data_IF_760746820174
#
_entry.id   IF_760746820174
#
_cell.length_a   1.000
_cell.length_b   1.000
_cell.length_c   1.000
_cell.angle_alpha   90.00
_cell.angle_beta   90.00
_cell.angle_gamma   90.00
#
_symmetry.space_group_name_H-M   'P 1'
#
loop_
_entity.id
_entity.type
_entity.pdbx_description
1 polymer ?
#
# COMPACT_ATOMS: atom_id res chain seq x y z
N UNK A 1 5.69 -24.38 -22.88
CA UNK A 1 4.73 -24.61 -21.63
C UNK A 1 4.76 -23.32 -21.05
N UNK A 2 3.73 -22.86 -20.10
CA UNK A 2 3.76 -21.83 -19.14
C UNK A 2 4.73 -22.15 -18.45
N UNK A 3 5.04 -20.59 -17.37
CA UNK A 3 5.95 -21.04 -16.37
C UNK A 3 5.36 -21.40 -15.10
N UNK A 4 5.09 -22.33 -14.62
CA UNK A 4 4.09 -22.37 -13.10
C UNK A 4 4.23 -21.38 -12.04
N UNK A 5 3.14 -20.15 -12.19
CA UNK A 5 2.49 -19.88 -10.77
C UNK A 5 3.58 -19.90 -9.66
N UNK A 6 2.91 -21.37 -8.76
CA UNK A 6 3.42 -21.78 -7.63
C UNK A 6 5.17 -21.74 -7.90
N UNK A 7 6.03 -21.97 -8.54
CA UNK A 7 7.49 -21.74 -8.90
C UNK A 7 7.86 -20.47 -8.94
N UNK A 8 7.19 -19.85 -9.57
CA UNK A 8 7.41 -18.08 -9.79
C UNK A 8 7.13 -17.59 -8.33
N UNK A 9 6.34 -17.87 -7.67
CA UNK A 9 5.91 -17.43 -5.99
C UNK A 9 7.36 -18.14 -5.32
N UNK A 10 7.57 -19.24 -5.12
CA UNK A 10 8.24 -19.78 -4.24
C UNK A 10 9.50 -19.47 -4.55
N UNK A 11 10.21 -18.89 -5.82
CA UNK A 11 11.57 -18.02 -6.05
C UNK A 11 10.94 -16.92 -5.34
N UNK A 12 10.48 -16.45 -5.10
CA UNK A 12 9.87 -14.95 -4.83
C UNK A 12 9.68 -14.94 -3.04
N UNK A 13 10.08 -16.13 -2.69
CA UNK A 13 9.47 -16.48 -1.07
C UNK A 13 8.17 -16.32 -0.70
N UNK A 14 7.38 -15.68 -1.54
CA UNK A 14 5.83 -15.34 -1.39
C UNK A 14 5.24 -16.07 -0.93
N UNK A 15 5.21 -17.36 -1.55
CA UNK A 15 4.09 -18.85 -0.50
C UNK A 15 4.64 -19.09 0.96
N UNK A 16 3.52 -18.80 1.40
CA UNK A 16 2.91 -19.12 2.93
C UNK A 16 2.75 -20.83 2.81
N UNK A 17 1.30 -20.67 2.65
CA UNK A 17 0.65 -21.73 1.99
C UNK A 17 -0.39 -22.15 1.20
N UNK A 18 -0.49 -23.85 0.86
CA UNK A 18 -1.20 -23.73 -0.45
C UNK A 18 -1.84 -25.14 -0.30
N UNK A 19 -3.52 -25.04 -0.58
CA UNK A 19 -4.44 -26.29 -0.41
C UNK A 19 -3.94 -27.50 -1.06
N UNK A 20 -4.01 -26.89 -2.06
CA UNK A 20 -3.59 -28.48 -3.38
C UNK A 20 -3.01 -27.50 -4.72
N UNK A 21 -1.38 -27.82 -4.84
CA UNK A 21 -0.81 -27.46 -5.70
C UNK A 21 -1.44 -28.09 -7.26
N UNK A 22 -1.70 -29.35 -7.28
CA UNK A 22 -2.51 -29.63 -8.54
C UNK A 22 -3.34 -29.13 -9.11
N UNK A 23 -4.66 -28.57 -7.98
CA UNK A 23 -5.31 -27.79 -8.68
C UNK A 23 -5.28 -26.59 -9.04
N UNK A 24 -4.68 -25.44 -8.06
CA UNK A 24 -3.58 -24.47 -8.80
C UNK A 24 -3.48 -24.85 -10.08
N UNK A 25 -2.97 -26.01 -10.44
CA UNK A 25 -1.88 -26.21 -11.69
C UNK A 25 -3.09 -26.09 -12.96
N UNK A 26 -3.77 -27.01 -12.96
CA UNK A 26 -5.55 -27.18 -13.29
C UNK A 26 -5.68 -26.03 -14.06
N UNK A 27 -6.55 -25.14 -12.61
CA UNK A 27 -6.84 -23.81 -12.96
C UNK A 27 -5.63 -22.80 -13.62
N UNK A 28 -4.69 -22.96 -13.69
CA UNK A 28 -3.66 -22.12 -14.51
C UNK A 28 -4.02 -22.57 -16.00
N UNK A 29 -4.14 -24.17 -16.30
CA UNK A 29 -4.27 -24.38 -17.47
C UNK A 29 -5.49 -23.99 -18.47
N UNK A 30 -6.58 -24.49 -17.62
CA UNK A 30 -7.96 -24.30 -17.79
C UNK A 30 -8.49 -22.66 -18.11
N UNK A 31 -7.67 -21.68 -17.91
CA UNK A 31 -7.33 -20.53 -17.45
C UNK A 31 -8.68 -19.89 -16.24
N UNK A 32 -8.49 -20.74 -15.50
CA UNK A 32 -10.11 -20.02 -14.70
C UNK A 32 -9.82 -18.84 -13.74
N UNK A 33 -10.71 -18.10 -13.04
CA UNK A 33 -10.73 -16.82 -12.69
C UNK A 33 -9.59 -17.13 -11.06
N UNK A 34 -9.41 -16.31 -11.21
CA UNK A 34 -8.49 -16.44 -9.73
C UNK A 34 -8.52 -15.04 -8.84
N UNK A 35 -9.14 -14.94 -7.36
CA UNK A 35 -9.54 -13.65 -6.36
C UNK A 35 -9.40 -13.24 -5.77
N UNK A 36 -9.08 -12.30 -5.32
CA UNK A 36 -8.38 -11.50 -4.21
C UNK A 36 -9.88 -10.58 -3.13
N UNK A 37 -9.33 -10.55 -2.10
CA UNK A 37 -10.64 -9.60 -1.92
C UNK A 37 -10.03 -8.27 -1.22
N UNK A 38 -10.90 -6.98 -1.04
CA UNK A 38 -10.29 -5.92 -0.76
C UNK A 38 -11.30 -5.03 0.23
N UNK A 39 -11.12 -5.08 1.31
CA UNK A 39 -12.32 -4.08 2.11
C UNK A 39 -12.34 -2.54 1.85
N UNK A 40 -13.30 -1.95 1.92
CA UNK A 40 -13.05 -0.74 1.35
C UNK A 40 -12.87 0.19 2.85
N UNK A 41 -11.90 -0.22 3.31
CA UNK A 41 -11.69 0.87 5.09
C UNK A 41 -10.99 2.31 4.65
N UNK A 42 -10.69 2.55 3.62
CA UNK A 42 -10.21 4.18 3.18
C UNK A 42 -10.51 4.30 1.64
N UNK A 43 -11.00 5.52 1.11
CA UNK A 43 -10.70 6.02 0.05
C UNK A 43 -9.25 5.81 -0.69
N UNK A 44 -8.36 5.09 -0.08
CA UNK A 44 -7.24 4.97 -1.29
C UNK A 44 -6.76 3.60 -0.57
N UNK A 45 -6.19 2.53 -1.13
CA UNK A 45 -5.01 1.71 -0.89
C UNK A 45 -3.88 2.48 -0.51
N UNK A 46 -3.37 1.68 0.51
CA UNK A 46 -1.54 1.79 0.78
C UNK A 46 -0.92 0.89 0.05
N UNK A 47 0.54 1.17 0.64
CA UNK A 47 1.91 0.46 0.43
C UNK A 47 1.48 -1.43 1.10
N UNK A 48 1.12 -1.57 2.05
CA UNK A 48 0.55 -2.88 2.65
C UNK A 48 -0.01 -3.79 1.72
N UNK A 49 -1.18 -3.02 0.91
CA UNK A 49 -1.57 -3.64 0.04
C UNK A 49 -1.04 -3.92 -1.52
N UNK A 50 -0.42 -3.78 -2.13
CA UNK A 50 0.51 -3.85 -2.50
C UNK A 50 1.14 -5.49 -3.14
N UNK A 51 1.29 -6.10 -2.14
CA UNK A 51 1.82 -8.01 -1.96
C UNK A 51 0.66 -8.06 -2.50
N UNK A 52 -0.83 -8.15 -2.44
CA UNK A 52 -1.98 -8.60 -2.70
C UNK A 52 -2.54 -8.48 -4.35
N UNK A 53 -2.03 -7.07 -4.57
CA UNK A 53 -1.89 -6.42 -6.15
C UNK A 53 -1.16 -6.98 -7.38
N UNK A 54 0.10 -7.30 -6.39
CA UNK A 54 1.18 -7.48 -7.37
C UNK A 54 1.04 -8.92 -7.58
N UNK A 55 0.41 -9.75 -6.55
CA UNK A 55 0.41 -11.71 -6.47
C UNK A 55 -0.91 -11.82 -7.26
N UNK A 56 -1.96 -11.00 -7.46
CA UNK A 56 -2.64 -10.78 -8.33
C UNK A 56 -2.50 -10.64 -9.66
N UNK A 57 -1.82 -9.79 -9.95
CA UNK A 57 -1.36 -9.46 -11.34
C UNK A 57 -0.12 -10.65 -12.04
N UNK A 58 0.44 -11.21 -11.25
CA UNK A 58 1.39 -12.11 -11.47
C UNK A 58 0.47 -13.58 -11.85
N UNK A 59 -0.62 -13.50 -11.20
CA UNK A 59 -1.66 -14.67 -11.50
C UNK A 59 -2.29 -14.50 -13.12
N UNK A 60 -2.65 -13.44 -13.25
CA UNK A 60 -2.83 -12.34 -14.27
C UNK A 60 -1.81 -13.19 -15.48
N UNK A 61 -0.64 -12.95 -15.03
CA UNK A 61 0.50 -12.67 -16.22
C UNK A 61 0.68 -14.33 -16.68
N UNK A 62 0.37 -15.60 -15.55
CA UNK A 62 0.39 -16.89 -16.19
C UNK A 62 -0.74 -17.33 -16.63
N UNK A 63 -1.72 -16.65 -16.98
CA UNK A 63 -3.25 -16.83 -17.69
C UNK A 63 -4.52 -17.16 -16.85
N UNK A 64 -4.58 -16.73 -16.18
CA UNK A 64 -5.88 -16.48 -14.79
C UNK A 64 -6.19 -15.30 -15.08
N UNK A 65 -7.86 -15.56 -14.52
CA UNK A 65 -8.86 -14.32 -15.37
C UNK A 65 -8.59 -13.61 -13.48
N UNK A 66 -8.21 -12.43 -13.25
CA UNK A 66 -7.87 -11.73 -12.20
C UNK A 66 -9.22 -10.96 -12.05
N UNK A 67 -9.73 -11.75 -10.50
CA UNK A 67 -11.25 -10.38 -10.30
C UNK A 67 -11.01 -9.87 -8.79
N UNK A 68 -10.65 -8.81 -8.60
CA UNK A 68 -10.58 -8.04 -7.38
C UNK A 68 -12.03 -7.39 -6.82
N UNK A 69 -12.26 -9.01 -5.71
CA UNK A 69 -13.36 -8.54 -5.05
C UNK A 69 -13.57 -7.45 -3.64
N UNK A 70 -14.38 -6.55 -4.20
CA UNK A 70 -14.58 -5.17 -3.19
C UNK A 70 -15.26 -5.77 -2.36
N UNK A 71 -14.96 -5.77 -0.86
CA UNK A 71 -16.07 -5.99 0.25
C UNK A 71 -17.13 -5.42 0.72
N UNK A 72 -18.06 -4.78 -0.03
CA UNK A 72 -19.00 -3.88 0.37
C UNK A 72 -19.92 -4.22 0.86
N UNK A 73 -19.99 -5.49 1.23
CA UNK A 73 -20.96 -5.78 2.46
C UNK A 73 -19.99 -6.59 3.58
N UNK A 74 -18.82 -7.31 3.31
CA UNK A 74 -18.14 -7.60 4.50
C UNK A 74 -16.93 -6.34 5.19
N UNK A 75 -16.87 -5.10 4.37
CA UNK A 75 -16.45 -4.00 5.16
C UNK A 75 -17.32 -3.39 6.03
N UNK A 76 -18.35 -3.74 5.93
CA UNK A 76 -19.95 -3.17 6.83
C UNK A 76 -19.76 -3.81 8.21
N UNK A 77 -18.98 -5.27 8.34
CA UNK A 77 -19.37 -6.12 9.10
C UNK A 77 -17.68 -6.10 9.70
N UNK A 78 -16.52 -6.11 9.42
CA UNK A 78 -14.99 -5.66 9.55
C UNK A 78 -14.46 -7.33 9.73
N UNK A 79 -13.36 -7.68 9.25
CA UNK A 79 -12.83 -8.98 9.25
C UNK A 79 -11.75 -9.23 10.78
N UNK A 80 -12.13 -9.60 11.58
CA UNK A 80 -11.34 -10.32 12.99
C UNK A 80 -10.41 -10.18 13.00
N UNK A 81 -9.51 -11.38 12.18
CA UNK A 81 -8.52 -11.65 11.78
C UNK A 81 -7.22 -11.26 12.14
N UNK A 82 -6.52 -11.50 13.49
CA UNK A 82 -5.46 -11.30 13.77
C UNK A 82 -5.28 -9.81 14.12
N UNK A 83 -6.99 -9.22 14.15
CA UNK A 83 -7.13 -7.88 14.78
C UNK A 83 -6.89 -7.80 16.72
N UNK A 84 -6.67 -6.83 17.30
CA UNK A 84 -6.81 -6.49 18.54
C UNK A 84 -8.29 -6.53 19.04
N UNK A 85 -8.77 -5.21 18.01
CA UNK A 85 -9.80 -4.51 18.67
C UNK A 85 -11.34 -4.14 17.04
N UNK A 86 -12.01 -4.39 18.18
CA UNK A 86 -13.41 -4.39 16.87
C UNK A 86 -13.30 -3.53 16.28
N UNK A 87 -13.56 -3.44 14.85
CA UNK A 87 -13.56 -2.28 13.73
C UNK A 87 -14.82 -0.69 13.90
N UNK A 88 -14.01 0.26 13.70
CA UNK A 88 -15.48 1.33 13.33
C UNK A 88 -16.24 1.11 12.26
N UNK A 89 -17.46 0.53 12.80
CA UNK A 89 -17.99 0.67 11.36
C UNK A 89 -18.64 1.93 10.09
N UNK A 90 -18.59 1.45 9.26
CA UNK A 90 -18.53 3.10 8.25
C UNK A 90 -19.89 2.90 7.94
N UNK A 91 -20.71 4.21 7.43
CA UNK A 91 -21.29 4.55 6.87
C UNK A 91 -22.23 4.18 5.14
N UNK A 92 -23.07 3.75 4.69
CA UNK A 92 -23.00 3.30 3.48
C UNK A 92 -22.45 4.01 2.82
N UNK A 93 -22.92 5.57 2.81
CA UNK A 93 -22.59 6.57 2.12
C UNK A 93 -20.31 6.51 2.32
N UNK A 94 -20.07 6.26 3.08
CA UNK A 94 -18.52 6.70 3.35
C UNK A 94 -17.89 5.03 2.43
N UNK A 95 -18.79 3.87 2.79
CA UNK A 95 -18.50 2.62 1.86
C UNK A 95 -18.84 2.92 0.64
N UNK A 96 -19.71 2.83 0.23
CA UNK A 96 -19.45 3.29 -1.35
C UNK A 96 -18.71 4.47 -1.82
N UNK A 97 -18.37 5.40 -1.38
CA UNK A 97 -17.25 6.78 -1.74
C UNK A 97 -16.26 5.57 -1.86
N UNK A 98 -15.35 4.77 -0.89
CA UNK A 98 -14.32 4.37 -0.54
C UNK A 98 -14.38 3.36 -1.75
N UNK A 99 -15.68 2.42 -2.31
CA UNK A 99 -15.31 1.34 -3.18
C UNK A 99 -15.39 2.01 -4.14
N UNK A 100 -16.00 3.49 -4.62
CA UNK A 100 -15.47 3.59 -5.90
C UNK A 100 -14.23 4.29 -6.24
N UNK A 101 -13.37 4.86 -5.39
CA UNK A 101 -12.02 5.21 -5.62
C UNK A 101 -10.96 4.51 -5.47
N UNK A 102 -11.19 2.90 -4.21
CA UNK A 102 -10.40 1.73 -5.08
C UNK A 102 -10.47 1.22 -6.12
N UNK A 103 -11.93 0.60 -6.60
CA UNK A 103 -12.19 0.53 -7.91
C UNK A 103 -11.37 1.09 -8.99
N UNK A 104 -11.59 2.56 -8.66
CA UNK A 104 -11.12 3.43 -9.72
C UNK A 104 -9.19 3.17 -9.96
N UNK A 105 -8.58 3.29 -8.59
CA UNK A 105 -7.53 3.04 -8.41
C UNK A 105 -6.58 1.51 -8.78
N UNK A 106 -8.18 0.51 -8.41
CA UNK A 106 -7.14 -0.76 -8.87
C UNK A 106 -7.14 -0.88 -10.13
N UNK A 107 -8.22 -0.50 -10.97
CA UNK A 107 -8.34 -0.31 -12.69
C UNK A 107 -7.22 0.39 -13.55
N UNK A 108 -6.61 1.29 -12.77
CA UNK A 108 -5.36 2.70 -13.31
C UNK A 108 -4.26 1.22 -13.37
N UNK A 109 -3.90 0.76 -12.04
CA UNK A 109 -2.74 -0.39 -11.47
C UNK A 109 -2.98 -1.27 -12.61
N UNK A 110 -4.14 -2.08 -12.28
CA UNK A 110 -3.68 -3.90 -13.35
C UNK A 110 -5.13 -3.51 -14.49
N UNK A 111 -5.38 -2.95 -15.75
CA UNK A 111 -6.13 -2.46 -16.61
C UNK A 111 -6.97 -3.96 -17.04
N UNK A 112 -6.61 -5.26 -16.50
CA UNK A 112 -7.32 -6.31 -17.05
C UNK A 112 -8.25 -7.04 -16.00
N UNK A 113 -7.82 -5.88 -14.85
CA UNK A 113 -8.42 -6.77 -13.45
C UNK A 113 -9.91 -6.56 -13.49
N UNK A 114 -11.04 -7.87 -13.69
CA UNK A 114 -12.63 -7.48 -13.23
C UNK A 114 -12.95 -7.15 -11.69
N UNK A 115 -13.69 -6.35 -11.47
CA UNK A 115 -14.36 -5.88 -10.45
C UNK A 115 -15.50 -6.47 -10.30
N UNK A 116 -15.80 -7.59 -8.76
CA UNK A 116 -17.24 -7.34 -8.28
C UNK A 116 -17.50 -7.27 -6.74
N UNK A 117 -18.42 -6.82 -6.44
CA UNK A 117 -18.71 -6.33 -5.29
C UNK A 117 -19.26 -7.17 -4.41
N UNK A 118 -19.28 -7.58 -3.46
CA UNK A 118 -20.06 -8.44 -2.52
C UNK A 118 -21.29 -8.17 -2.20
N UNK A 119 -21.29 -6.56 -2.11
CA UNK A 119 -22.91 -6.33 -1.64
C UNK A 119 -23.71 -7.10 -2.67
N UNK A 120 -23.36 -7.32 -3.83
CA UNK A 120 -24.60 -7.48 -5.67
C UNK A 120 -25.39 -8.79 -5.02
N UNK A 121 -24.41 -9.83 -4.06
CA UNK A 121 -25.05 -11.16 -4.07
C UNK A 121 -25.58 -11.29 -2.20
N UNK A 122 -24.92 -10.32 -1.29
CA UNK A 122 -24.85 -10.42 -0.17
C UNK A 122 -26.17 -9.67 0.51
N UNK A 123 -26.70 -8.51 -0.25
CA UNK A 123 -27.21 -7.66 0.43
C UNK A 123 -28.74 -7.91 0.53
N UNK A 124 -29.08 -8.79 -0.58
CA UNK A 124 -30.61 -9.67 -1.03
C UNK A 124 -30.80 -11.09 -0.20
N UNK A 125 -29.71 -11.22 0.86
CA UNK A 125 -29.81 -13.00 1.60
C UNK A 125 -30.64 -12.05 2.87
N UNK A 126 -32.24 -12.90 3.12
CA UNK A 126 -32.45 -12.88 4.23
C UNK A 126 -31.65 -12.98 5.45
N UNK A 127 -31.98 -12.76 6.44
CA UNK A 127 -31.62 -13.59 7.70
C UNK A 127 -32.02 -14.94 7.77
N UNK A 128 -32.96 -15.54 7.36
CA UNK A 128 -33.43 -16.48 7.39
C UNK A 128 -32.84 -17.84 6.31
N UNK A 129 -32.19 -17.14 5.28
CA UNK A 129 -31.58 -17.49 4.18
C UNK A 129 -30.08 -17.58 4.80
N UNK A 130 -29.54 -16.67 5.15
CA UNK A 130 -27.79 -16.98 5.69
C UNK A 130 -28.35 -17.85 6.83
N UNK A 131 -28.67 -18.34 7.72
CA UNK A 131 -28.44 -18.93 8.43
C UNK A 131 -29.22 -20.28 7.81
N UNK A 132 -30.07 -20.75 7.26
CA UNK A 132 -30.75 -21.89 6.52
C UNK A 132 -29.40 -22.22 5.49
N UNK A 133 -29.14 -21.17 4.29
CA UNK A 133 -28.49 -21.99 3.34
C UNK A 133 -26.86 -22.00 3.60
N UNK A 134 -26.47 -21.09 4.50
CA UNK A 134 -25.05 -20.53 4.44
C UNK A 134 -24.58 -21.20 6.38
N UNK A 135 -25.43 -20.58 7.07
CA UNK A 135 -24.67 -20.86 8.43
C UNK A 135 -24.96 -22.57 8.69
N UNK A 136 -25.74 -23.39 8.15
CA UNK A 136 -26.01 -24.79 8.65
C UNK A 136 -24.58 -25.36 7.99
N UNK A 137 -23.66 -24.55 7.23
CA UNK A 137 -22.57 -25.38 6.55
C UNK A 137 -21.10 -25.65 7.52
N UNK A 138 -20.98 -24.51 8.77
CA UNK A 138 -20.62 -24.14 9.60
C UNK A 138 -20.90 -24.60 11.08
N UNK A 139 -20.39 -25.96 11.06
CA UNK A 139 -20.02 -26.49 12.89
C UNK A 139 -19.28 -25.29 13.89
N UNK A 140 -19.85 -25.11 14.65
CA UNK A 140 -19.67 -23.86 15.95
C UNK A 140 -18.05 -24.41 16.21
N UNK A 141 -17.96 -25.58 16.53
CA UNK A 141 -16.39 -26.14 17.29
C UNK A 141 -15.25 -25.85 16.41
N UNK A 142 -16.07 -25.84 14.87
CA UNK A 142 -14.90 -25.53 13.79
C UNK A 142 -14.53 -24.62 13.80
N UNK A 143 -15.46 -23.41 13.45
CA UNK A 143 -15.17 -21.94 13.42
C UNK A 143 -14.16 -21.46 14.82
N UNK A 144 -14.45 -22.02 16.01
CA UNK A 144 -13.64 -22.14 16.90
C UNK A 144 -12.37 -22.42 17.35
N UNK A 145 -12.46 -23.45 16.38
CA UNK A 145 -10.96 -23.95 16.66
C UNK A 145 -9.75 -22.88 15.09
N UNK A 146 -10.65 -21.94 14.53
CA UNK A 146 -9.78 -21.51 13.45
C UNK A 146 -9.03 -20.52 14.68
N UNK A 147 -7.54 -20.08 14.11
CA UNK A 147 -6.57 -19.64 14.95
C UNK A 147 -7.05 -17.62 14.69
N UNK A 148 -7.34 -17.44 13.48
CA UNK A 148 -7.98 -15.90 14.11
C UNK A 148 -9.43 -15.54 14.86
N UNK A 149 -10.53 -16.93 14.93
CA UNK A 149 -11.33 -16.45 16.18
C UNK A 149 -10.91 -16.83 17.59
N UNK A 150 -9.93 -17.92 17.39
CA UNK A 150 -9.61 -18.50 18.70
C UNK A 150 -8.82 -17.41 19.66
N UNK A 151 -7.80 -16.66 18.99
CA UNK A 151 -7.09 -15.71 19.42
C UNK A 151 -7.99 -14.50 20.14
N UNK A 152 -9.74 -13.76 19.30
CA UNK A 152 -10.01 -13.10 19.21
C UNK A 152 -11.51 -13.12 20.55
N UNK A 153 -11.79 -13.85 20.70
CA UNK A 153 -12.59 -14.86 21.38
C UNK A 153 -12.38 -14.54 22.85
N UNK A 154 -11.23 -14.93 23.73
CA UNK A 154 -10.28 -13.99 24.76
C UNK A 154 -10.33 -12.99 25.01
N UNK A 155 -10.35 -11.89 23.93
CA UNK A 155 -10.83 -10.29 24.02
C UNK A 155 -11.86 -10.26 23.74
N UNK A 156 -13.08 -10.62 23.47
CA UNK A 156 -14.25 -10.48 23.17
C UNK A 156 -14.22 -10.37 21.60
N UNK A 157 -15.79 -10.86 21.41
CA UNK A 157 -15.31 -10.99 19.21
C UNK A 157 -17.62 -10.75 19.05
N UNK A 158 -17.52 -10.44 18.66
CA UNK A 158 -19.41 -9.96 18.41
C UNK A 158 -19.80 -11.00 17.70
N UNK A 159 -21.14 -11.07 17.50
CA UNK A 159 -21.80 -12.19 16.59
C UNK A 159 -21.14 -11.58 15.01
N UNK A 160 -21.40 -10.46 14.98
CA UNK A 160 -21.26 -9.38 13.87
C UNK A 160 -19.56 -10.15 12.97
N UNK A 161 -18.55 -9.73 13.78
CA UNK A 161 -17.34 -10.05 13.78
C UNK A 161 -17.18 -11.96 13.23
N UNK A 162 -18.28 -12.68 14.00
CA UNK A 162 -18.17 -13.72 13.81
C UNK A 162 -18.40 -14.74 12.73
N UNK A 163 -19.23 -13.60 12.26
CA UNK A 163 -20.12 -14.04 10.74
C UNK A 163 -19.36 -14.01 9.40
N UNK A 164 -18.49 -12.77 9.83
CA UNK A 164 -17.29 -12.58 9.11
C UNK A 164 -16.70 -13.96 8.01
N UNK A 165 -16.79 -14.97 8.79
CA UNK A 165 -15.92 -15.98 8.05
C UNK A 165 -16.42 -16.54 7.15
N UNK A 166 -18.32 -17.16 7.56
CA UNK A 166 -18.75 -17.06 7.08
C UNK A 166 -19.62 -16.45 5.86
N UNK A 167 -19.59 -15.29 5.52
CA UNK A 167 -19.76 -14.52 4.38
C UNK A 167 -18.72 -14.41 3.09
N UNK A 168 -17.08 -14.23 4.02
CA UNK A 168 -16.28 -14.78 2.72
C UNK A 168 -16.28 -16.32 2.26
N UNK A 169 -16.94 -17.07 2.69
CA UNK A 169 -16.76 -18.39 2.33
C UNK A 169 -18.12 -18.69 1.45
N UNK A 170 -19.18 -17.38 1.53
CA UNK A 170 -19.61 -17.56 0.59
C UNK A 170 -19.35 -16.75 -0.87
N UNK A 171 -18.59 -15.75 -0.87
CA UNK A 171 -18.12 -14.97 -1.75
C UNK A 171 -17.42 -16.20 -2.86
N UNK A 172 -16.67 -16.69 -2.18
CA UNK A 172 -15.74 -18.47 -2.99
C UNK A 172 -16.78 -18.41 -3.91
N UNK A 173 -17.31 -18.71 -2.63
CA UNK A 173 -19.15 -20.22 -3.55
C UNK A 173 -19.53 -19.45 -4.53
N UNK A 174 -19.91 -18.07 -4.57
CA UNK A 174 -20.62 -17.37 -5.59
C UNK A 174 -19.80 -17.18 -7.19
N UNK A 175 -18.47 -16.76 -6.83
CA UNK A 175 -17.47 -16.38 -7.64
C UNK A 175 -17.25 -17.90 -7.95
N UNK A 176 -17.17 -18.82 -7.55
CA UNK A 176 -17.16 -20.58 -7.94
C UNK A 176 -18.02 -21.25 -8.88
N UNK A 177 -19.27 -20.41 -8.66
CA UNK A 177 -20.47 -20.80 -9.19
C UNK A 177 -20.71 -19.86 -10.60
N UNK A 178 -20.38 -18.75 -10.84
CA UNK A 178 -21.09 -17.32 -11.35
C UNK A 178 -20.14 -17.38 -12.33
N UNK A 179 -18.75 -17.35 -11.88
CA UNK A 179 -17.21 -16.82 -12.70
C UNK A 179 -16.34 -17.69 -12.85
N UNK A 180 -16.50 -18.75 -12.69
CA UNK A 180 -14.97 -19.42 -13.51
C UNK A 180 -14.23 -19.49 -12.36
N UNK A 181 -14.75 -19.31 -11.11
CA UNK A 181 -13.29 -19.01 -10.74
C UNK A 181 -13.05 -19.72 -9.59
N UNK A 182 -11.79 -20.32 -9.55
CA UNK A 182 -11.10 -22.23 -8.55
C UNK A 182 -10.34 -21.65 -7.61
N UNK A 183 -9.97 -20.12 -7.85
CA UNK A 183 -8.60 -19.80 -6.69
C UNK A 183 -8.85 -18.96 -6.26
N UNK A 184 -8.64 -18.91 -5.00
CA UNK A 184 -8.59 -17.44 -3.78
C UNK A 184 -6.83 -17.70 -3.65
N UNK A 185 -7.00 -16.22 -3.27
CA UNK A 185 -6.06 -15.75 -3.00
C UNK A 185 -5.33 -14.79 -1.71
N UNK A 186 -4.93 -14.67 -1.08
CA UNK A 186 -4.90 -13.84 0.71
C UNK A 186 -3.63 -13.88 0.99
N UNK A 187 -3.35 -12.70 1.97
CA UNK A 187 -1.93 -12.67 2.67
C UNK A 187 -2.57 -13.71 3.95
N UNK A 188 -1.32 -14.06 4.85
CA UNK A 188 -1.21 -15.65 5.43
C UNK A 188 -2.13 -15.29 6.74
N UNK A 189 -2.75 -14.26 7.17
CA UNK A 189 -3.74 -13.98 8.12
C UNK A 189 -5.38 -14.63 7.54
N UNK A 190 -5.66 -14.68 5.94
CA UNK A 190 -6.66 -15.06 5.61
C UNK A 190 -6.69 -16.45 5.10
N UNK A 191 -5.96 -17.33 5.23
CA UNK A 191 -5.75 -18.77 5.42
C UNK A 191 -7.21 -19.86 6.26
N UNK A 192 -7.50 -19.03 7.49
CA UNK A 192 -8.94 -19.38 8.17
C UNK A 192 -10.33 -19.50 6.76
N UNK A 193 -10.21 -18.28 6.47
CA UNK A 193 -11.66 -17.88 5.84
C UNK A 193 -11.47 -18.43 4.29
N UNK A 194 -10.06 -18.59 3.56
CA UNK A 194 -10.17 -19.17 2.40
C UNK A 194 -10.50 -20.39 2.16
N UNK A 195 -9.65 -21.57 3.76
CA UNK A 195 -10.50 -22.69 3.52
C UNK A 195 -11.53 -23.08 4.23
N UNK A 196 -12.03 -21.69 4.97
CA UNK A 196 -14.06 -21.99 5.15
C UNK A 196 -14.79 -21.88 4.09
N UNK A 197 -14.41 -21.15 2.58
CA UNK A 197 -14.45 -20.97 1.59
C UNK A 197 -14.43 -22.38 0.85
N UNK A 198 -13.11 -23.14 0.64
CA UNK A 198 -13.15 -24.58 -0.19
C UNK A 198 -13.83 -25.55 0.29
N UNK A 199 -14.72 -25.77 1.77
CA UNK A 199 -15.06 -26.68 2.56
C UNK A 199 -16.41 -26.00 2.15
N UNK A 200 -17.15 -24.93 2.08
CA UNK A 200 -18.31 -24.73 2.07
C UNK A 200 -19.06 -25.17 0.48
N UNK A 201 -17.67 -25.01 -0.52
CA UNK A 201 -17.89 -25.24 -1.79
C UNK A 201 -17.87 -26.78 -1.88
N UNK A 202 -17.09 -27.41 -0.99
CA UNK A 202 -17.40 -29.40 -1.05
C UNK A 202 -18.39 -29.51 -0.64
N UNK A 203 -18.92 -28.83 0.83
CA UNK A 203 -20.26 -29.46 1.19
C UNK A 203 -21.62 -29.23 -0.08
N UNK A 204 -21.62 -27.79 -0.52
CA UNK A 204 -22.61 -27.35 -1.37
C UNK A 204 -22.62 -27.96 -2.60
N UNK A 205 -21.47 -28.30 -3.41
CA UNK A 205 -21.30 -28.31 -4.35
C UNK A 205 -20.72 -29.85 -4.89
N UNK A 206 -19.64 -30.34 -4.31
CA UNK A 206 -19.27 -32.03 -4.31
C UNK A 206 -17.87 -31.86 -3.86
N UNK A 207 -17.13 -32.65 -3.18
CA UNK A 207 -15.87 -33.21 -2.60
C UNK A 207 -14.16 -33.23 -3.17
N UNK A 208 -14.57 -32.90 -4.99
CA UNK A 208 -14.31 -33.30 -6.15
C UNK A 208 -14.14 -31.81 -6.93
N UNK A 209 -14.74 -30.74 -6.57
CA UNK A 209 -14.60 -29.42 -6.82
C UNK A 209 -13.04 -29.10 -7.27
N UNK A 210 -12.65 -27.56 -7.89
CA UNK A 210 -11.64 -27.56 -8.28
C UNK A 210 -11.14 -25.94 -7.24
N UNK A 211 -12.27 -25.62 -6.51
CA UNK A 211 -11.96 -24.70 -5.15
C UNK A 211 -10.38 -24.92 -4.87
N UNK A 212 -9.47 -24.23 -4.87
CA UNK A 212 -8.19 -24.11 -4.37
C UNK A 212 -7.87 -22.71 -3.55
N UNK A 213 -6.80 -22.48 -2.71
CA UNK A 213 -6.19 -21.45 -1.92
C UNK A 213 -4.86 -21.16 -2.03
N UNK A 214 -4.34 -20.39 -2.29
CA UNK A 214 -3.09 -19.76 -1.80
C UNK A 214 -2.58 -18.53 -1.16
N UNK A 215 -2.32 -18.40 -0.06
CA UNK A 215 -1.49 -17.72 1.04
C UNK A 215 -0.05 -17.11 0.90
N UNK A 216 -0.01 -16.32 1.03
CA UNK A 216 1.19 -15.29 0.70
C UNK A 216 2.05 -15.02 2.02
N UNK A 217 3.04 -14.59 2.49
CA UNK A 217 4.23 -13.94 3.46
C UNK A 217 3.64 -12.78 3.41
N UNK A 218 3.19 -12.19 4.61
CA UNK A 218 3.17 -10.69 4.81
C UNK A 218 3.92 -9.89 5.20
N UNK A 219 4.45 -8.92 4.75
CA UNK A 219 5.69 -8.08 4.34
C UNK A 219 5.94 -7.84 5.60
N UNK A 220 7.28 -8.42 6.32
CA UNK A 220 7.76 -7.43 7.41
C UNK A 220 8.71 -6.82 7.18
N UNK A 221 9.27 -5.79 7.57
CA UNK A 221 10.72 -5.39 7.64
C UNK A 221 12.02 -5.92 8.55
N UNK A 222 12.73 -6.07 8.28
CA UNK A 222 14.10 -7.03 9.07
C UNK A 222 14.22 -6.87 10.75
N UNK A 223 13.73 -5.53 10.77
CA UNK A 223 13.58 -5.10 12.44
C UNK A 223 11.82 -6.03 12.69
N UNK A 224 11.03 -6.59 12.12
CA UNK A 224 10.11 -7.35 12.37
C UNK A 224 8.74 -6.67 12.42
N UNK A 225 8.96 -5.35 11.99
CA UNK A 225 7.75 -4.18 12.09
C UNK A 225 7.35 -4.54 11.02
N UNK A 226 5.69 -4.37 10.91
CA UNK A 226 4.61 -4.62 9.65
C UNK A 226 5.25 -3.39 8.76
N UNK A 227 5.36 -3.63 7.30
CA UNK A 227 5.95 -2.69 6.26
C UNK A 227 4.50 -1.29 6.04
N UNK A 228 4.84 -0.52 5.74
CA UNK A 228 4.37 0.36 5.36
C UNK A 228 3.14 1.26 6.40
N UNK A 229 3.61 1.14 7.38
CA UNK A 229 3.42 1.87 8.56
C UNK A 229 5.40 2.91 8.69
N UNK A 230 4.95 4.38 8.63
CA UNK A 230 6.30 5.24 8.86
C UNK A 230 5.76 5.88 9.81
N UNK A 231 6.11 6.69 10.42
CA UNK A 231 6.61 7.39 12.10
C UNK A 231 5.33 8.31 11.20
N UNK A 232 5.46 8.76 10.31
CA UNK A 232 4.39 9.59 9.04
C UNK A 232 3.02 9.00 9.04
N UNK A 233 2.53 7.60 9.42
CA UNK A 233 1.47 7.50 9.31
C UNK A 233 1.79 6.00 7.90
N UNK A 234 0.26 6.12 6.89
CA UNK A 234 0.53 5.17 6.12
C UNK A 234 0.70 5.75 4.64
N UNK A 235 1.69 5.04 3.58
CA UNK A 235 1.95 5.59 2.33
C UNK A 235 1.03 4.78 1.35
N UNK A 236 0.35 6.27 1.14
CA UNK A 236 -1.02 5.88 0.40
C UNK A 236 -0.66 5.55 -1.02
N UNK A 237 -1.22 5.14 -2.09
CA UNK A 237 -1.35 4.66 -3.47
C UNK A 237 -1.93 5.57 -4.46
N UNK A 238 -2.87 6.76 -3.60
CA UNK A 238 -3.38 8.18 -4.03
C UNK A 238 -2.38 9.02 -4.02
N UNK A 239 -1.99 9.40 -5.21
CA UNK A 239 -0.76 10.53 -4.84
C UNK A 239 -1.40 12.26 -4.27
N UNK A 240 -2.50 12.32 -4.41
CA UNK A 240 -3.29 13.36 -3.97
C UNK A 240 -3.21 13.36 -2.10
N UNK A 241 -2.49 11.78 -1.72
CA UNK A 241 -2.37 11.48 -0.44
C UNK A 241 -0.91 11.20 -0.08
N UNK A 242 -0.14 11.01 -0.86
CA UNK A 242 1.57 10.55 -0.86
C UNK A 242 2.06 10.72 -2.39
N UNK A 243 2.26 11.71 -2.21
CA UNK A 243 3.19 12.53 -3.71
C UNK A 243 4.29 11.68 -4.52
N UNK A 244 3.97 11.58 -5.80
CA UNK A 244 5.19 10.38 -6.71
C UNK A 244 6.15 10.89 -5.99
N UNK A 245 6.76 12.03 -5.14
CA UNK A 245 7.94 11.73 -4.68
C UNK A 245 8.09 11.42 -3.67
N UNK A 246 7.23 11.24 -2.69
CA UNK A 246 7.13 11.17 -1.39
C UNK A 246 7.13 9.87 -1.46
N UNK A 247 6.29 8.82 -2.54
CA UNK A 247 5.89 7.35 -2.72
C UNK A 247 7.38 6.88 -3.08
N UNK A 248 8.05 7.70 -3.95
CA UNK A 248 9.18 7.48 -4.79
C UNK A 248 10.72 7.03 -3.81
N UNK A 249 10.43 7.94 -2.45
CA UNK A 249 11.50 8.09 -1.53
C UNK A 249 11.33 7.44 -0.49
N UNK A 250 9.91 6.98 -0.23
CA UNK A 250 9.97 5.91 0.83
C UNK A 250 10.71 4.58 0.16
N UNK A 251 10.60 4.31 -0.49
CA UNK A 251 11.29 2.86 -1.63
C UNK A 251 12.96 3.14 -1.91
N UNK A 252 13.16 4.30 -2.31
CA UNK A 252 14.77 4.84 -2.40
C UNK A 252 15.02 4.30 -0.61
N UNK A 253 14.64 4.61 0.25
CA UNK A 253 14.99 4.94 1.30
C UNK A 253 14.86 3.35 2.07
N UNK A 254 14.75 2.65 1.20
CA UNK A 254 15.07 1.03 2.20
C UNK A 254 16.35 0.51 2.40
N UNK A 255 16.84 -0.01 3.42
CA UNK A 255 17.85 -0.89 3.37
C UNK A 255 18.43 -1.95 2.59
N UNK A 256 19.28 -2.03 2.52
CA UNK A 256 20.39 -2.72 1.57
C UNK A 256 19.51 -4.08 1.17
N UNK A 257 19.55 -4.93 3.03
CA UNK A 257 18.75 -6.27 2.59
C UNK A 257 17.74 -6.11 2.55
N UNK A 258 16.14 -5.29 3.34
CA UNK A 258 15.02 -4.97 2.73
C UNK A 258 15.02 -4.75 1.09
N UNK A 259 16.12 -4.22 0.39
CA UNK A 259 15.63 -3.58 -0.69
C UNK A 259 16.06 -5.17 -1.98
N UNK A 260 16.67 -6.04 -1.66
CA UNK A 260 16.69 -7.60 -2.08
C UNK A 260 15.42 -8.34 -2.01
N UNK A 261 14.61 -8.15 -0.87
CA UNK A 261 13.18 -9.11 -0.48
C UNK A 261 12.35 -8.24 -1.40
N UNK A 262 12.39 -6.91 -1.17
CA UNK A 262 11.44 -6.11 -1.77
C UNK A 262 10.88 -6.24 -3.77
N UNK A 263 12.46 -6.15 -3.66
CA UNK A 263 13.06 -6.68 -5.20
C UNK A 263 11.88 -7.68 -5.77
N UNK A 264 12.58 -8.61 -5.54
CA UNK A 264 11.71 -9.94 -5.59
C UNK A 264 10.27 -10.20 -5.54
N UNK A 265 9.58 -9.85 -3.97
CA UNK A 265 8.95 -9.62 -3.93
C UNK A 265 7.49 -9.11 -4.92
N UNK A 266 7.69 -7.66 -5.12
CA UNK A 266 7.39 -6.52 -5.35
C UNK A 266 7.54 -6.51 -7.01
N UNK A 267 8.52 -6.60 -7.98
CA UNK A 267 8.94 -6.02 -8.75
C UNK A 267 8.42 -7.35 -9.66
N UNK A 268 8.37 -6.83 -11.37
CA UNK A 268 8.18 -7.61 -12.11
C UNK A 268 9.83 -8.39 -12.44
N UNK A 269 10.79 -7.87 -11.86
CA UNK A 269 11.81 -8.44 -12.86
C UNK A 269 12.17 -9.48 -12.25
N UNK A 270 12.93 -10.40 -13.23
CA UNK A 270 13.61 -11.68 -13.20
C UNK A 270 14.40 -11.95 -12.44
N UNK A 271 14.92 -13.06 -11.85
CA UNK A 271 15.99 -13.53 -11.69
C UNK A 271 17.64 -12.74 -12.06
N UNK A 272 17.86 -13.08 -13.49
CA UNK A 272 18.88 -12.72 -13.42
C UNK A 272 19.21 -10.90 -13.16
N UNK A 273 17.71 -10.32 -13.45
CA UNK A 273 17.78 -8.76 -13.48
C UNK A 273 18.26 -8.37 -12.12
N UNK A 274 17.32 -9.23 -11.05
CA UNK A 274 17.87 -9.03 -9.70
C UNK A 274 19.49 -9.45 -9.24
N UNK A 275 19.84 -10.65 -9.62
CA UNK A 275 21.24 -10.78 -9.52
C UNK A 275 22.36 -10.05 -9.78
N UNK A 276 21.61 -9.21 -10.86
CA UNK A 276 22.68 -8.59 -11.95
C UNK A 276 22.90 -7.34 -10.42
N UNK A 277 21.73 -7.11 -10.44
CA UNK A 277 21.58 -5.97 -9.82
C UNK A 277 22.10 -5.61 -8.30
N UNK A 278 22.13 -6.74 -7.72
CA UNK A 278 22.84 -7.21 -6.29
C UNK A 278 24.32 -6.90 -6.91
N UNK A 279 24.98 -7.66 -7.65
CA UNK A 279 26.18 -8.00 -8.25
C UNK A 279 26.74 -6.60 -8.22
N UNK A 280 26.10 -5.44 -9.23
CA UNK A 280 26.81 -4.11 -9.09
C UNK A 280 26.51 -3.30 -7.80
N UNK A 281 25.38 -3.82 -7.22
CA UNK A 281 25.08 -2.99 -5.68
C UNK A 281 26.40 -3.09 -4.93
N UNK A 282 26.75 -5.23 -4.88
CA UNK A 282 27.88 -4.96 -4.00
C UNK A 282 29.52 -4.62 -4.24
N UNK A 283 29.22 -4.16 -5.31
CA UNK A 283 30.62 -3.33 -6.50
C UNK A 283 30.61 -1.84 -5.96
N UNK A 284 29.49 -1.34 -5.99
CA UNK A 284 29.05 -0.13 -5.75
C UNK A 284 28.08 0.65 -5.03
N UNK A 285 28.53 0.18 -3.69
CA UNK A 285 26.78 0.83 -2.50
C UNK A 285 26.66 1.69 -2.80
N UNK A 286 27.23 3.03 -2.30
CA UNK A 286 27.03 4.15 -2.75
C UNK A 286 25.95 4.90 -3.91
N UNK A 287 25.87 3.81 -4.92
CA UNK A 287 25.10 4.35 -6.27
C UNK A 287 23.72 4.03 -5.77
N UNK A 288 23.09 2.91 -5.16
CA UNK A 288 22.03 2.53 -4.40
C UNK A 288 21.03 2.26 -5.51
N UNK A 289 22.29 0.90 -6.30
CA UNK A 289 21.45 0.08 -7.05
C UNK A 289 19.70 -0.10 -6.84
N UNK A 290 19.75 -0.66 -5.97
CA UNK A 290 19.02 -1.91 -4.90
C UNK A 290 17.96 -0.59 -5.12
N UNK A 291 17.70 0.33 -4.31
CA UNK A 291 16.74 1.21 -4.07
C UNK A 291 15.93 2.08 -5.13
N UNK A 292 16.93 2.52 -5.97
CA UNK A 292 16.69 3.30 -7.19
C UNK A 292 15.89 2.28 -8.23
N UNK A 293 16.83 0.68 -8.47
CA UNK A 293 15.47 0.01 -9.36
C UNK A 293 14.19 -0.40 -8.10
N UNK A 294 14.45 -0.65 -7.19
CA UNK A 294 12.63 -0.76 -6.27
C UNK A 294 11.77 0.33 -6.70
N UNK A 295 12.44 1.40 -5.94
CA UNK A 295 11.60 3.18 -6.32
C UNK A 295 10.89 2.83 -7.78
N UNK A 296 11.54 2.66 -8.71
CA UNK A 296 11.81 3.12 -10.26
C UNK A 296 10.40 2.41 -10.58
N UNK A 297 10.60 0.85 -10.09
CA UNK A 297 9.54 -0.13 -10.73
C UNK A 297 8.66 0.00 -9.76
N UNK A 298 8.11 0.73 -8.31
CA UNK A 298 7.14 0.49 -8.11
C UNK A 298 6.68 1.85 -8.28
N UNK A 299 6.98 3.13 -8.34
CA UNK A 299 6.76 4.38 -8.76
C UNK A 299 6.15 4.13 -9.93
N UNK A 300 6.49 3.50 -11.13
CA UNK A 300 6.04 3.09 -12.38
C UNK A 300 4.84 2.24 -12.33
N UNK A 301 5.12 1.42 -11.55
CA UNK A 301 4.05 0.12 -11.41
C UNK A 301 2.11 0.86 -10.78
N UNK A 302 2.82 1.98 -9.81
CA UNK A 302 1.51 2.91 -9.06
C UNK A 302 0.88 4.21 -9.93
N UNK A 303 2.11 4.67 -10.30
CA UNK A 303 1.69 6.23 -10.99
C UNK A 303 2.31 6.03 -12.34
N UNK A 304 1.88 5.37 -12.87
CA UNK A 304 2.58 5.05 -14.37
C UNK A 304 3.76 6.03 -14.69
N UNK A 305 4.57 5.64 -16.37
CA UNK A 305 5.80 6.40 -16.19
C UNK A 305 5.84 7.99 -16.12
N UNK A 306 4.08 8.64 -16.52
CA UNK A 306 4.51 10.11 -16.39
C UNK A 306 4.82 10.21 -14.57
N UNK A 307 4.24 9.07 -13.65
CA UNK A 307 4.45 9.55 -12.06
C UNK A 307 5.67 9.33 -11.66
N UNK A 308 6.09 8.35 -12.52
CA UNK A 308 7.58 7.94 -12.54
C UNK A 308 8.44 9.51 -12.58
N UNK A 309 8.92 10.11 -13.44
CA UNK A 309 9.43 11.06 -14.21
C UNK A 309 9.17 12.16 -13.96
N UNK A 310 8.14 12.36 -12.94
CA UNK A 310 7.97 13.65 -12.07
C UNK A 310 9.24 13.24 -10.72
N UNK A 311 8.59 12.25 -10.08
CA UNK A 311 9.39 11.48 -9.12
C UNK A 311 10.79 11.87 -9.09
N UNK A 312 11.47 11.64 -10.36
CA UNK A 312 12.78 11.38 -10.67
C UNK A 312 13.25 12.89 -11.27
N UNK A 313 12.28 14.34 -11.29
CA UNK A 313 12.98 15.64 -11.46
C UNK A 313 12.51 15.89 -10.26
N UNK A 314 11.83 15.70 -9.29
CA UNK A 314 12.08 16.19 -8.02
C UNK A 314 13.14 15.38 -7.29
N UNK A 315 13.46 14.18 -7.33
CA UNK A 315 14.45 13.87 -6.57
C UNK A 315 15.83 14.72 -6.82
N UNK A 316 16.14 14.87 -8.25
CA UNK A 316 17.17 15.58 -9.21
C UNK A 316 16.95 16.97 -8.10
N UNK A 317 16.21 17.79 -8.25
CA UNK A 317 15.82 19.38 -8.07
C UNK A 317 16.55 19.28 -6.56
N UNK A 318 15.79 18.30 -5.63
CA UNK A 318 16.32 18.02 -4.17
C UNK A 318 18.22 17.70 -4.04
N UNK A 319 18.07 17.03 -4.80
CA UNK A 319 19.49 16.57 -4.77
C UNK A 319 20.94 17.85 -5.33
N UNK A 320 20.33 18.38 -6.35
CA UNK A 320 21.33 19.49 -7.31
C UNK A 320 20.52 20.55 -6.22
N UNK A 321 19.68 20.98 -5.93
CA UNK A 321 19.05 21.96 -4.77
C UNK A 321 18.66 23.21 -6.01
N UNK A 322 18.35 22.82 -6.84
CA UNK A 322 17.67 23.97 -8.00
C UNK A 322 16.46 23.18 -8.28
N UNK A 323 15.14 23.86 -6.82
CA UNK A 323 14.37 23.81 -6.76
C UNK A 323 13.49 24.60 -7.93
N UNK A 324 13.64 26.00 -7.95
CA UNK A 324 13.56 26.98 -9.08
C UNK A 324 13.41 26.81 -10.47
N UNK A 325 13.88 25.54 -11.09
CA UNK A 325 13.79 25.22 -12.55
C UNK A 325 12.67 24.29 -12.65
N UNK A 326 12.02 23.94 -11.89
CA UNK A 326 10.77 23.32 -11.55
C UNK A 326 9.95 23.49 -12.44
N UNK A 327 8.50 23.14 -13.10
CA UNK A 327 7.25 23.78 -13.66
C UNK A 327 6.28 24.59 -12.81
N UNK A 328 5.76 24.99 -12.52
CA UNK A 328 5.28 25.36 -11.48
C UNK A 328 4.16 24.11 -10.58
N UNK A 329 3.89 23.31 -11.31
CA UNK A 329 3.06 21.74 -10.81
C UNK A 329 3.94 21.51 -10.04
N UNK A 330 5.17 21.01 -10.41
CA UNK A 330 6.30 20.28 -9.50
C UNK A 330 6.81 21.04 -8.72
N UNK A 331 6.99 22.75 -8.60
CA UNK A 331 7.11 23.40 -7.39
C UNK A 331 6.36 23.33 -6.39
N UNK A 332 4.69 22.97 -6.62
CA UNK A 332 4.13 22.89 -5.68
C UNK A 332 4.23 21.74 -4.77
N UNK A 333 4.28 20.68 -5.81
CA UNK A 333 4.64 19.44 -4.77
C UNK A 333 5.64 19.10 -3.99
N UNK A 334 6.68 19.77 -4.70
CA UNK A 334 8.04 20.16 -3.89
C UNK A 334 7.47 20.82 -2.39
N UNK A 335 6.97 21.87 -2.65
CA UNK A 335 6.86 22.54 -1.48
C UNK A 335 5.98 21.50 -0.29
N UNK A 336 4.65 20.90 -0.86
CA UNK A 336 4.31 20.03 -0.04
C UNK A 336 5.03 19.27 0.66
N UNK A 337 5.48 18.43 -0.12
CA UNK A 337 6.56 17.38 0.45
C UNK A 337 7.12 17.90 1.42
N UNK A 338 7.58 19.28 1.66
CA UNK A 338 8.42 19.54 2.77
C UNK A 338 8.34 20.01 3.86
N UNK A 339 9.21 19.65 5.35
CA UNK A 339 8.74 20.19 6.84
C UNK A 339 8.20 22.02 6.41
N UNK A 340 7.18 22.22 6.96
CA UNK A 340 6.61 23.89 6.82
C UNK A 340 6.09 23.66 8.13
N UNK A 341 5.85 24.87 8.31
CA UNK A 341 5.29 25.96 9.27
C UNK A 341 4.74 27.07 9.43
N UNK A 342 3.61 27.69 9.46
CA UNK A 342 2.64 28.42 9.20
C UNK A 342 3.40 30.29 10.07
N UNK A 343 3.85 31.00 9.72
CA UNK A 343 4.14 32.10 10.82
C UNK A 343 3.94 33.23 10.27
N UNK A 344 3.63 34.23 10.96
CA UNK A 344 3.65 35.64 11.05
C UNK A 344 4.31 36.28 9.89
N UNK A 345 3.31 37.29 8.68
CA UNK A 345 4.79 38.20 8.52
C UNK A 345 5.48 38.72 8.89
N UNK A 346 5.05 39.33 10.26
CA UNK A 346 5.89 40.13 11.26
C UNK A 346 7.69 39.60 12.17
N UNK A 347 6.63 38.15 11.84
CA UNK A 347 8.07 37.09 12.55
C UNK A 347 9.53 37.59 12.42
N UNK A 348 10.51 37.71 12.91
CA UNK A 348 11.95 37.77 12.62
C UNK A 348 12.60 36.51 12.43
N UNK A 349 13.38 36.86 10.90
CA UNK A 349 13.92 35.52 10.76
C UNK A 349 14.59 34.51 11.78
N UNK A 350 15.02 35.40 12.80
CA UNK A 350 15.73 34.07 13.71
C UNK A 350 14.84 32.97 14.81
N UNK A 351 13.77 33.81 14.58
CA UNK A 351 12.27 33.15 15.88
C UNK A 351 11.45 32.19 14.73
N UNK A 352 11.43 32.49 13.56
CA UNK A 352 11.20 31.67 12.50
C UNK A 352 12.12 30.39 12.09
N UNK A 353 13.15 30.95 12.11
CA UNK A 353 14.51 29.17 11.79
C UNK A 353 13.99 28.76 13.21
N UNK A 354 13.64 28.56 14.15
CA UNK A 354 13.81 28.38 15.24
C UNK A 354 12.11 27.33 15.25
N UNK A 355 10.95 28.22 14.99
CA UNK A 355 9.67 27.90 15.06
C UNK A 355 9.39 26.44 13.82
N UNK A 356 10.44 26.83 12.83
CA UNK A 356 10.49 26.11 11.45
C UNK A 356 11.65 24.61 12.09
N UNK A 357 11.81 24.82 12.65
CA UNK A 357 12.87 23.31 13.51
C UNK A 357 14.38 23.45 12.73
N UNK A 358 14.21 24.72 12.07
CA UNK A 358 15.82 24.70 11.29
C UNK A 358 16.61 24.82 12.09
N UNK A 359 16.60 25.47 13.47
CA UNK A 359 17.50 25.42 14.65
C UNK A 359 16.88 25.15 16.02
N UNK A 360 17.25 24.28 16.56
CA UNK A 360 16.67 23.88 17.94
C UNK A 360 16.97 25.09 19.05
N UNK A 361 17.58 26.21 18.44
CA UNK A 361 17.90 27.64 19.59
C UNK A 361 17.90 28.45 18.89
N UNK A 362 18.07 29.44 19.35
CA UNK A 362 18.64 30.92 18.86
C UNK A 362 19.98 31.36 18.39
N UNK A 363 20.76 30.56 19.66
CA UNK A 363 21.90 30.53 19.83
C UNK A 363 22.46 29.59 18.18
N UNK A 364 22.24 28.81 17.74
CA UNK A 364 22.22 27.66 16.92
C UNK A 364 21.76 28.63 15.28
N UNK A 365 21.18 28.93 15.49
CA UNK A 365 19.86 29.76 14.11
C UNK A 365 21.43 31.15 13.61
N UNK A 366 21.74 31.53 15.19
CA UNK A 366 23.40 32.88 14.67
C UNK A 366 24.27 31.99 14.00
N UNK A 367 24.26 30.86 15.00
CA UNK A 367 26.10 30.06 14.22
C UNK A 367 25.53 30.26 12.59
N UNK A 368 24.26 29.16 12.36
CA UNK A 368 24.15 29.20 10.56
C UNK A 368 23.99 30.17 9.94
N UNK A 369 23.62 31.72 10.38
CA UNK A 369 23.54 32.75 10.09
C UNK A 369 24.60 33.40 9.50
N UNK A 370 25.57 33.48 10.65
CA UNK A 370 27.11 33.68 10.65
C UNK A 370 27.88 33.26 9.46
N UNK A 371 27.53 31.84 9.53
CA UNK A 371 27.85 30.88 8.37
C UNK A 371 27.88 30.94 7.06
N UNK A 372 26.84 31.75 6.80
CA UNK A 372 26.06 31.97 5.18
C UNK A 372 25.71 30.15 5.05
N UNK A 373 24.85 29.58 5.84
CA UNK A 373 24.74 28.42 6.58
C UNK A 373 22.60 28.40 5.56
N UNK A 374 22.19 29.56 5.60
CA UNK A 374 20.72 29.93 5.78
C UNK A 374 20.88 30.71 4.37
N UNK A 375 19.96 30.20 3.48
CA UNK A 375 19.35 30.74 1.66
C UNK A 375 17.48 30.88 2.17
N UNK A 376 17.14 31.88 1.89
CA UNK A 376 15.49 31.86 1.71
C UNK A 376 15.47 32.47 0.58
N UNK A 377 14.59 31.84 -0.46
CA UNK A 377 14.48 32.28 -1.68
C UNK A 377 15.68 32.18 -2.68
N UNK A 378 16.38 31.00 -2.31
CA UNK A 378 18.15 31.00 -2.74
C UNK A 378 19.15 32.76 -2.55
N UNK A 379 18.54 33.39 -1.59
CA UNK A 379 19.01 34.71 -1.08
C UNK A 379 19.86 34.13 -0.03
N UNK A 380 21.48 34.30 0.21
CA UNK A 380 22.10 34.27 1.47
C UNK A 380 21.07 35.27 2.74
N UNK A 381 21.16 34.62 4.03
CA UNK A 381 20.92 35.38 4.88
C UNK A 381 21.67 35.08 5.62
N UNK A 382 22.12 36.96 6.41
CA UNK A 382 23.11 37.22 7.68
C UNK A 382 22.68 38.00 8.91
N UNK A 383 21.46 38.70 8.15
CA UNK A 383 20.70 39.69 9.38
C UNK A 383 19.59 38.63 10.06
N UNK A 384 20.01 38.28 11.27
CA UNK A 384 18.73 37.79 12.46
C UNK A 384 17.78 38.80 12.46
N UNK A 385 18.07 40.38 12.13
CA UNK A 385 16.15 41.24 12.36
C UNK A 385 15.77 41.43 11.49
N UNK A 386 16.15 40.95 9.83
CA UNK A 386 14.92 40.96 9.16
C UNK A 386 13.96 39.92 9.27
N UNK A 387 12.88 40.79 9.24
CA UNK A 387 11.28 40.18 8.99
C UNK A 387 10.98 39.29 8.03
N UNK A 388 9.94 38.26 8.06
CA UNK A 388 9.45 37.42 7.12
C UNK A 388 8.63 38.17 5.96
N UNK A 389 8.42 39.27 6.40
CA UNK A 389 7.73 40.48 5.02
C UNK A 389 8.54 41.21 4.55
N UNK A 390 9.93 41.08 4.71
CA UNK A 390 10.45 41.62 3.88
C UNK A 390 11.13 40.25 2.42
N UNK A 391 10.53 39.90 2.28
CA UNK A 391 11.09 38.57 1.33
C UNK A 391 9.67 38.64 0.00
N UNK A 392 10.25 38.29 -1.03
CA UNK A 392 9.18 38.15 -1.74
C UNK A 392 8.58 36.81 -1.88
N UNK A 393 7.00 36.40 -1.69
CA UNK A 393 6.17 35.42 -1.71
C UNK A 393 5.94 34.57 -2.65
N UNK A 394 6.74 33.05 -2.89
CA UNK A 394 6.64 32.60 -3.75
C UNK A 394 4.95 32.08 -4.06
N UNK A 395 4.08 32.19 -4.48
CA UNK A 395 3.32 32.30 -5.23
C UNK A 395 2.27 33.09 -4.04
N UNK A 396 2.43 33.78 -3.60
CA UNK A 396 1.90 34.59 -2.59
C UNK A 396 1.60 34.13 -1.46
N UNK A 397 2.36 33.20 -1.11
CA UNK A 397 2.24 32.46 0.46
C UNK A 397 3.27 31.61 1.01
N UNK A 398 4.30 31.24 0.35
CA UNK A 398 5.87 30.47 0.42
C UNK A 398 6.80 31.29 0.37
N UNK A 399 7.53 30.72 1.58
CA UNK A 399 8.96 30.93 1.33
C UNK A 399 9.72 29.55 1.79
N UNK A 400 10.86 29.44 0.22
CA UNK A 400 11.72 28.69 1.07
C UNK A 400 12.69 28.04 1.44
N UNK A 401 13.35 27.79 2.76
CA UNK A 401 14.33 28.03 3.58
C UNK A 401 15.38 26.76 3.39
N UNK A 402 16.01 26.97 3.09
CA UNK A 402 17.55 25.73 2.68
C UNK A 402 18.52 26.07 4.02
N UNK A 403 18.87 24.84 4.57
CA UNK A 403 20.02 25.08 5.63
C UNK A 403 21.10 24.07 4.89
N UNK A 404 22.23 24.33 4.47
CA UNK A 404 23.40 24.02 4.19
C UNK A 404 22.96 23.78 2.55
N UNK A 405 23.53 22.48 2.01
CA UNK A 405 23.43 22.27 0.76
C UNK A 405 22.03 21.31 0.48
N UNK A 406 21.48 20.76 1.45
CA UNK A 406 20.48 19.48 1.33
C UNK A 406 19.34 20.10 1.75
N UNK A 407 19.51 20.55 3.01
CA UNK A 407 17.99 20.19 3.76
C UNK A 407 16.93 21.50 3.64
N UNK A 408 15.47 21.42 3.58
CA UNK A 408 14.83 22.17 2.66
C UNK A 408 13.89 22.68 3.77
N UNK A 409 13.23 23.37 3.86
CA UNK A 409 11.84 23.61 4.69
C UNK A 409 10.79 25.22 4.07
N UNK A 410 10.19 24.85 4.44
CA UNK A 410 8.56 26.05 3.92
C UNK A 410 8.24 26.61 4.91
N UNK A 411 8.25 28.13 4.75
CA UNK A 411 7.47 29.07 5.79
C UNK A 411 6.00 29.18 4.76
N UNK A 412 4.59 29.16 5.72
CA UNK A 412 3.54 29.64 5.19
C UNK A 412 3.30 30.71 5.78
N UNK A 413 2.96 31.42 4.95
CA UNK A 413 3.29 33.33 5.17
C UNK A 413 1.80 33.20 5.51
N UNK A 414 1.21 33.62 6.96
CA UNK A 414 0.21 34.34 7.31
C UNK A 414 -0.26 35.50 7.35
#
# INVERSE_FOLDING_TARGET
>A
MKNNILEELKWRGLIKQVTNEQKILDAQNSNDAVYCGFDPTADSLHVGHLMMIITLKRFALQGFKPIALIGGATGMIGDPSFKASERVLQTKQQVDHNINKISTQLKEIIPTVSFVNNRDWLEDISLIDFLRDIGKHFNLSYLLAKESIATRIQTGLSVTEFCYTMLQAFDFYYLYKNNDCSVQIGGSDQWGNITSGIDFISDTINKNNKASGVTINLLTKSDGQKFGKTESGAVWLDKTKTSEYEFYQFWFNQTDEDSINLLKCLTFLTKDQIEQLIKQHNQQPAKHFLQKALASEMTKFVHQQQGLDKALKLTEAFFSGDLFSLTDDLFKMALNSLPNTQINKDTKVIDALVELKVASSKREAREFLKNKAILINNQVIEDENLVISSFDLIQNKYLLVKKGKKKYFVILVK
#
